data_IF_476407470181
#
_entry.id   IF_476407470181
#
_cell.length_a   1.000
_cell.length_b   1.000
_cell.length_c   1.000
_cell.angle_alpha   90.00
_cell.angle_beta   90.00
_cell.angle_gamma   90.00
#
_symmetry.space_group_name_H-M   'P 1'
#
loop_
_entity.id
_entity.type
_entity.pdbx_description
1 polymer ?
#
# COMPACT_ATOMS: atom_id res chain seq x y z
N UNK A 1 -13.06 39.71 -1.91
CA UNK A 1 -14.41 39.22 -1.78
C UNK A 1 -13.90 37.83 -1.33
N UNK A 2 -13.74 36.67 -0.66
CA UNK A 2 -13.42 35.57 -0.38
C UNK A 2 -14.33 34.62 -1.26
N UNK A 3 -13.58 33.58 -1.92
CA UNK A 3 -14.23 32.62 -2.41
C UNK A 3 -14.82 32.22 -1.63
N UNK A 4 -16.14 31.02 -1.60
CA UNK A 4 -16.72 30.44 -0.34
C UNK A 4 -16.00 28.65 -0.15
N UNK A 5 -16.20 28.68 0.99
CA UNK A 5 -15.31 27.50 1.41
C UNK A 5 -15.57 26.27 0.29
N UNK A 6 -14.35 25.94 -0.44
CA UNK A 6 -14.52 24.77 -0.97
C UNK A 6 -15.02 23.50 -0.26
N UNK A 7 -16.17 22.70 -0.82
CA UNK A 7 -16.80 21.24 0.07
C UNK A 7 -15.72 19.76 -0.54
N UNK A 8 -15.28 19.20 0.40
CA UNK A 8 -14.69 18.04 -0.10
C UNK A 8 -15.91 16.74 0.77
N UNK A 9 -16.09 15.99 -0.34
CA UNK A 9 -16.36 14.18 0.25
C UNK A 9 -15.45 13.51 0.54
N UNK A 10 -15.83 12.55 1.55
CA UNK A 10 -15.08 11.26 1.67
C UNK A 10 -15.95 9.97 1.46
N UNK A 11 -15.60 8.90 0.63
CA UNK A 11 -16.44 7.89 0.26
C UNK A 11 -15.98 6.67 0.44
N UNK A 12 -16.54 5.95 1.25
CA UNK A 12 -15.75 4.82 1.51
C UNK A 12 -16.28 3.62 -0.28
N UNK A 13 -15.44 3.19 -0.28
CA UNK A 13 -15.45 1.99 -1.62
C UNK A 13 -15.78 0.74 -0.52
N UNK A 14 -16.95 0.11 -0.74
CA UNK A 14 -17.51 -1.22 -0.13
C UNK A 14 -17.27 -2.19 -0.91
N UNK A 15 -17.27 -3.12 -0.36
CA UNK A 15 -17.65 -4.41 -1.19
C UNK A 15 -16.68 -5.45 -1.98
N UNK A 16 -15.60 -4.39 -1.70
CA UNK A 16 -14.47 -4.99 -2.69
C UNK A 16 -13.75 -6.57 -2.80
N UNK A 17 -13.90 -7.15 -1.46
CA UNK A 17 -13.21 -8.11 -0.83
C UNK A 17 -11.73 -9.07 -0.51
N UNK A 18 -11.65 -9.92 -0.37
CA UNK A 18 -10.09 -10.01 -0.07
C UNK A 18 -9.18 -10.51 -1.61
N UNK A 19 -8.17 -9.58 -1.31
CA UNK A 19 -7.32 -9.61 -2.30
C UNK A 19 -6.61 -10.96 -3.05
N UNK A 20 -5.92 -10.76 -4.07
CA UNK A 20 -5.03 -12.09 -3.57
C UNK A 20 -4.36 -11.92 -4.72
N UNK A 21 -2.78 -12.48 -5.00
CA UNK A 21 -2.24 -12.72 -6.01
C UNK A 21 -2.73 -12.38 -7.27
N UNK A 22 -2.51 -11.42 -8.12
CA UNK A 22 -3.20 -11.32 -9.64
C UNK A 22 -4.04 -10.87 -9.77
N UNK A 23 -5.02 -10.24 -8.72
CA UNK A 23 -6.21 -9.73 -8.97
C UNK A 23 -5.64 -8.03 -9.98
N UNK A 24 -6.73 -7.46 -10.33
CA UNK A 24 -7.11 -5.87 -10.79
C UNK A 24 -7.62 -5.30 -9.66
N UNK A 25 -7.02 -4.49 -9.30
CA UNK A 25 -7.24 -3.68 -7.91
C UNK A 25 -8.00 -2.36 -8.83
N UNK A 26 -7.74 -2.20 -10.24
CA UNK A 26 -8.71 -0.81 -10.66
C UNK A 26 -9.79 -1.53 -11.00
N UNK A 27 -9.76 -2.53 -11.60
CA UNK A 27 -11.46 -4.01 -11.76
C UNK A 27 -11.96 -3.81 -10.50
N UNK A 28 -11.32 -3.84 -9.51
CA UNK A 28 -11.97 -4.20 -8.11
C UNK A 28 -12.68 -2.84 -7.42
N UNK A 29 -12.11 -1.46 -8.10
CA UNK A 29 -12.83 -0.44 -7.97
C UNK A 29 -13.78 0.18 -8.72
N UNK A 30 -13.98 -0.46 -10.00
CA UNK A 30 -14.17 0.22 -11.13
C UNK A 30 -15.73 0.47 -10.61
N UNK A 31 -16.49 -0.18 -10.27
CA UNK A 31 -17.96 0.39 -9.45
C UNK A 31 -18.32 1.47 -8.47
N UNK A 32 -17.19 2.34 -8.32
CA UNK A 32 -16.77 3.03 -7.49
C UNK A 32 -17.39 4.45 -7.75
N UNK A 33 -18.46 4.91 -9.25
CA UNK A 33 -19.36 5.65 -9.85
C UNK A 33 -18.21 7.14 -9.63
N UNK A 34 -16.87 6.98 -10.23
CA UNK A 34 -15.80 8.02 -10.11
C UNK A 34 -16.55 9.49 -11.09
N UNK A 35 -16.26 10.47 -10.57
CA UNK A 35 -16.47 11.64 -11.69
C UNK A 35 -14.67 12.79 -11.99
N UNK A 36 -15.10 13.09 -13.16
CA UNK A 36 -13.79 13.39 -13.53
C UNK A 36 -12.95 14.56 -12.05
N UNK A 37 -11.96 14.72 -12.04
CA UNK A 37 -11.39 15.82 -10.52
C UNK A 37 -11.20 14.66 -9.19
N UNK A 38 -12.06 13.59 -9.05
CA UNK A 38 -12.18 12.49 -8.02
C UNK A 38 -10.53 12.06 -7.96
N UNK A 39 -10.67 11.80 -6.45
CA UNK A 39 -8.87 11.50 -6.07
C UNK A 39 -9.73 10.15 -5.46
N UNK A 40 -8.49 8.42 -5.89
CA UNK A 40 -8.67 7.64 -5.53
C UNK A 40 -7.72 7.13 -4.52
N UNK A 41 -8.12 7.03 -3.09
CA UNK A 41 -6.82 6.65 -2.30
C UNK A 41 -7.18 5.09 -1.64
N UNK A 42 -5.92 4.65 -2.36
CA UNK A 42 -5.42 2.62 -1.70
C UNK A 42 -4.95 2.95 -0.83
N UNK A 43 -4.57 1.61 0.18
CA UNK A 43 -3.77 1.41 0.90
C UNK A 43 -2.57 0.53 0.34
N UNK A 44 -1.60 1.01 0.63
CA UNK A 44 -0.65 -0.28 -0.20
C UNK A 44 -0.75 -1.83 0.23
N UNK A 45 -1.67 -2.21 0.94
CA UNK A 45 -1.62 -3.99 1.20
C UNK A 45 -2.51 -4.15 0.18
N UNK A 46 -3.14 -3.12 -0.18
CA UNK A 46 -4.22 -3.75 -1.71
C UNK A 46 -3.25 -3.91 -2.74
N UNK A 47 -2.41 -3.36 -3.05
CA UNK A 47 -1.31 -3.70 -4.12
C UNK A 47 -0.33 -4.35 -4.32
N UNK A 48 0.23 -4.44 -3.11
CA UNK A 48 1.29 -5.33 -2.36
C UNK A 48 0.41 -6.89 -2.89
N UNK A 49 -0.27 -6.41 -2.02
CA UNK A 49 -1.28 -8.41 -2.58
C UNK A 49 -1.47 -8.62 -3.60
N UNK A 50 -2.14 -7.94 -4.50
CA UNK A 50 -2.37 -8.05 -6.11
C UNK A 50 -1.13 -8.38 -6.80
N UNK A 51 0.23 -7.74 -6.75
CA UNK A 51 1.54 -7.79 -6.84
C UNK A 51 2.07 -8.57 -6.32
N UNK A 52 1.67 -9.67 -6.08
CA UNK A 52 2.31 -10.97 -5.19
C UNK A 52 3.59 -10.99 -4.14
N UNK A 53 3.51 -9.39 -3.74
CA UNK A 53 4.57 -8.81 -2.44
C UNK A 53 4.48 -9.63 -1.43
N UNK A 54 3.47 -11.34 -1.08
CA UNK A 54 3.64 -11.62 -0.37
C UNK A 54 5.25 -12.41 -0.19
N UNK A 55 5.86 -12.50 1.19
CA UNK A 55 7.00 -13.75 1.18
C UNK A 55 6.78 -14.50 2.21
N UNK A 56 7.38 -16.07 1.74
CA UNK A 56 7.68 -16.94 3.27
C UNK A 56 8.86 -15.92 3.91
N UNK A 57 8.71 -15.80 5.31
CA UNK A 57 9.67 -15.39 6.06
C UNK A 57 9.51 -15.79 7.14
N UNK A 58 10.38 -16.79 7.69
CA UNK A 58 10.33 -17.57 9.06
C UNK A 58 10.78 -16.83 10.07
N UNK A 59 10.78 -15.34 9.47
CA UNK A 59 11.48 -14.31 10.77
C UNK A 59 11.08 -12.80 10.02
N UNK A 60 9.95 -11.96 10.85
CA UNK A 60 10.22 -10.65 10.16
C UNK A 60 11.16 -9.86 10.38
N UNK A 61 12.02 -10.17 10.95
CA UNK A 61 13.22 -9.09 11.05
C UNK A 61 14.14 -9.24 9.42
N UNK A 62 14.71 -10.45 9.24
CA UNK A 62 15.40 -10.44 8.10
C UNK A 62 14.30 -9.68 6.94
N UNK A 63 13.29 -9.91 6.79
CA UNK A 63 12.50 -8.98 5.35
C UNK A 63 12.38 -7.63 5.80
N UNK A 64 12.71 -7.13 7.33
CA UNK A 64 12.61 -5.96 7.56
C UNK A 64 14.38 -5.45 7.09
N UNK A 65 14.98 -6.00 7.57
CA UNK A 65 16.70 -5.99 7.21
C UNK A 65 16.81 -5.60 5.71
N UNK A 66 16.62 -6.42 4.91
CA UNK A 66 16.51 -6.88 3.44
C UNK A 66 15.98 -5.23 2.58
N UNK A 67 14.62 -5.02 3.24
CA UNK A 67 14.07 -3.42 2.83
C UNK A 67 14.63 -2.44 3.60
N UNK A 68 15.51 -2.81 4.22
CA UNK A 68 15.95 -1.20 4.84
C UNK A 68 17.41 -0.91 4.04
N UNK A 69 17.02 0.13 3.83
CA UNK A 69 18.56 1.01 2.78
C UNK A 69 18.79 1.44 4.19
N UNK A 70 18.53 2.10 4.77
CA UNK A 70 19.12 3.02 6.10
C UNK A 70 18.54 2.68 7.46
N UNK A 71 19.20 2.35 8.27
CA UNK A 71 18.42 2.49 9.98
C UNK A 71 18.36 3.98 10.17
N UNK A 72 17.33 4.37 10.47
CA UNK A 72 16.88 6.10 11.11
C UNK A 72 17.21 6.19 12.56
N UNK A 73 16.36 4.93 13.34
CA UNK A 73 16.33 4.97 14.69
C UNK A 73 16.16 3.57 15.15
N UNK A 74 16.26 3.17 16.75
CA UNK A 74 16.16 2.48 16.97
C UNK A 74 15.86 2.24 18.15
N UNK A 75 14.76 1.58 19.03
CA UNK A 75 14.44 1.67 20.42
C UNK A 75 13.25 0.23 20.47
N UNK A 76 14.27 -0.35 21.53
CA UNK A 76 14.17 -2.10 21.67
C UNK A 76 13.81 -3.10 20.70
N UNK A 77 12.88 -3.68 19.80
CA UNK A 77 12.55 -4.58 18.64
C UNK A 77 12.15 -3.17 17.59
N UNK A 78 11.16 -2.01 18.15
CA UNK A 78 11.37 -1.44 17.04
C UNK A 78 12.12 -0.71 16.13
N UNK A 79 12.85 -0.63 14.39
CA UNK A 79 13.13 0.02 14.01
C UNK A 79 12.04 1.14 13.17
N UNK A 80 13.25 2.51 13.32
CA UNK A 80 12.57 3.07 11.70
C UNK A 80 13.22 3.09 10.93
N UNK A 81 13.03 2.93 10.20
CA UNK A 81 14.20 2.64 9.03
C UNK A 81 13.74 3.54 7.30
N UNK A 82 14.53 4.01 6.58
CA UNK A 82 14.12 4.29 5.02
C UNK A 82 14.30 3.03 4.05
N UNK A 83 13.20 3.00 3.49
CA UNK A 83 13.15 1.95 2.42
C UNK A 83 14.11 2.32 1.30
N UNK A 84 14.12 1.85 0.14
CA UNK A 84 14.68 1.90 -1.60
C UNK A 84 13.91 3.09 -1.74
N UNK A 85 12.42 2.75 -1.08
CA UNK A 85 11.76 4.32 -2.11
C UNK A 85 12.00 5.82 -1.37
N UNK A 86 12.79 5.72 -0.41
CA UNK A 86 12.93 6.71 0.36
C UNK A 86 11.93 7.12 1.82
N UNK A 87 11.26 6.05 1.66
CA UNK A 87 10.10 6.15 3.09
C UNK A 87 11.20 6.03 4.22
N UNK A 88 10.79 6.76 4.98
CA UNK A 88 11.32 6.98 6.36
C UNK A 88 9.96 6.17 7.75
N UNK A 89 9.69 5.03 7.87
CA UNK A 89 8.98 4.55 8.34
C UNK A 89 8.75 3.66 9.22
N UNK A 90 8.40 2.68 10.06
CA UNK A 90 8.65 1.62 11.22
C UNK A 90 8.69 0.33 9.94
N UNK A 91 10.16 -0.52 10.85
CA UNK A 91 9.73 -1.43 10.02
C UNK A 91 9.67 -2.29 8.42
N UNK A 92 10.53 -0.68 7.69
CA UNK A 92 10.67 -0.53 6.44
C UNK A 92 8.85 -0.76 5.69
N UNK A 93 7.95 -0.88 6.26
CA UNK A 93 6.90 -1.06 5.67
C UNK A 93 6.63 -2.72 5.58
N UNK A 94 7.19 -3.28 6.67
CA UNK A 94 6.89 -4.81 6.21
C UNK A 94 5.63 -5.28 6.98
N UNK A 95 4.67 -5.84 7.03
CA UNK A 95 3.31 -6.12 7.33
C UNK A 95 3.32 -7.75 7.31
N UNK A 96 3.64 -7.80 8.84
CA UNK A 96 2.72 -9.18 9.22
C UNK A 96 1.16 -9.38 9.54
N UNK A 97 0.76 -8.61 9.89
CA UNK A 97 -0.75 -8.17 10.03
C UNK A 97 -1.61 -8.90 8.90
N UNK A 98 -2.44 -9.78 9.24
CA UNK A 98 -3.36 -10.20 7.92
C UNK A 98 -2.59 -10.66 6.79
N UNK A 99 -2.21 -11.77 7.50
CA UNK A 99 -1.57 -12.31 6.56
C UNK A 99 -1.37 -13.80 6.74
N UNK A 100 -0.75 -15.04 6.07
CA UNK A 100 -1.09 -16.32 6.28
C UNK A 100 0.12 -16.47 7.29
N UNK A 101 0.11 -17.53 7.91
CA UNK A 101 0.97 -17.89 9.00
C UNK A 101 2.25 -17.75 8.51
N UNK A 102 3.85 -17.79 8.88
CA UNK A 102 4.76 -17.84 8.02
C UNK A 102 4.91 -16.63 7.13
N UNK A 103 4.02 -15.94 6.48
CA UNK A 103 4.38 -14.83 5.23
C UNK A 103 4.74 -13.66 5.66
N UNK A 104 5.39 -12.82 5.27
CA UNK A 104 5.43 -11.24 5.22
C UNK A 104 4.64 -10.35 4.16
N UNK A 105 3.84 -8.99 4.18
CA UNK A 105 3.49 -8.41 2.80
C UNK A 105 4.72 -7.69 2.66
N UNK A 106 5.64 -7.16 2.03
CA UNK A 106 6.03 -6.27 1.46
C UNK A 106 5.58 -4.85 0.45
N UNK A 107 6.26 -3.93 0.98
CA UNK A 107 5.69 -2.65 0.15
C UNK A 107 5.78 -3.11 -1.51
N UNK A 108 4.50 -2.40 -2.46
CA UNK A 108 5.18 -2.34 -4.03
C UNK A 108 6.59 -2.09 -3.95
N UNK A 109 6.88 -2.58 -4.88
CA UNK A 109 8.23 -2.22 -6.08
C UNK A 109 8.35 -0.99 -6.31
N UNK A 110 7.26 -0.30 -7.05
CA UNK A 110 7.28 0.79 -7.24
C UNK A 110 5.59 1.15 -7.35
N UNK A 111 5.45 1.53 -6.24
CA UNK A 111 3.90 2.71 -5.79
C UNK A 111 3.24 3.32 -6.67
N UNK A 112 3.79 3.80 -7.55
CA UNK A 112 3.72 4.86 -7.99
C UNK A 112 3.49 4.60 -9.67
N UNK A 113 4.59 3.60 -10.21
CA UNK A 113 3.53 3.01 -11.39
C UNK A 113 2.58 2.04 -10.97
N UNK A 114 2.36 1.83 -9.54
CA UNK A 114 1.11 0.96 -9.19
C UNK A 114 0.03 2.02 -9.58
N UNK A 115 -0.10 3.04 -9.01
CA UNK A 115 -0.70 4.22 -9.49
C UNK A 115 -1.51 4.41 -10.51
N UNK A 116 -0.21 4.79 -10.73
CA UNK A 116 -0.38 4.96 -12.76
C UNK A 116 -1.43 4.08 -13.42
N UNK A 117 -0.74 2.62 -12.93
CA UNK A 117 -1.51 1.54 -14.09
C UNK A 117 -3.09 1.34 -13.07
N UNK A 118 -3.24 1.47 -11.82
CA UNK A 118 -4.93 1.97 -11.40
C UNK A 118 -5.16 2.88 -12.14
N UNK A 119 -4.52 4.08 -12.00
CA UNK A 119 -5.53 5.16 -12.53
C UNK A 119 -5.89 5.09 -13.91
N UNK A 120 -4.93 4.39 -14.88
CA UNK A 120 -5.75 4.22 -16.46
C UNK A 120 -6.25 3.21 -16.53
N UNK A 121 -6.47 1.87 -15.61
CA UNK A 121 -7.70 0.98 -15.49
C UNK A 121 -8.74 1.99 -14.79
N UNK A 122 -9.27 2.28 -14.38
CA UNK A 122 -10.80 3.42 -14.02
C UNK A 122 -10.69 4.31 -15.38
N UNK A 123 -10.32 4.65 -16.56
CA UNK A 123 -10.72 5.51 -17.44
C UNK A 123 -9.98 6.94 -16.87
#
# INVERSE_FOLDING_TARGET
MTAPPARVEVIAVTGIGEVRPGDDVAALLGHAGLRDGDIVVVTSKIVSKAEGRVRHAPDRTSAIEEETERVVARRGDTVISQTRHGFVMAAAGVDASNTEPGTVLLLPEDPDASARRIRAGLG
#
